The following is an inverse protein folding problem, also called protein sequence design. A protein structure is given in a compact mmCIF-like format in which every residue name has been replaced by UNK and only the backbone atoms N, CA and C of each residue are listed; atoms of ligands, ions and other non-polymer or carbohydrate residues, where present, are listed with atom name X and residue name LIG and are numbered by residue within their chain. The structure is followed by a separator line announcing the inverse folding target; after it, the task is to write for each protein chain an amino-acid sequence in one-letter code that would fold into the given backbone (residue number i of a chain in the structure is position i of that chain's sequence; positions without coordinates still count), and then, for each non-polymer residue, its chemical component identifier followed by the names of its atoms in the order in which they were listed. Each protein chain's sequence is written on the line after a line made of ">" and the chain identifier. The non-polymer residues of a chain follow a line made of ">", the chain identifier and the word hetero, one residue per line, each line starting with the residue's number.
data_IF_539019003895
#
_entry.id   IF_539019003895
#
_cell.length_a   1.000
_cell.length_b   1.000
_cell.length_c   1.000
_cell.angle_alpha   90.00
_cell.angle_beta   90.00
_cell.angle_gamma   90.00
#
_symmetry.space_group_name_H-M   'P 1'
#
loop_
_entity.id
_entity.type
_entity.pdbx_description
1 polymer ?
#
# COMPACT_ATOMS: atom_id res chain seq x y z
N UNK A 1 -16.52 14.60 2.09
CA UNK A 1 -15.09 13.67 1.02
C UNK A 1 -15.27 12.58 1.82
N UNK A 2 -15.44 11.10 1.21
CA UNK A 2 -15.12 9.87 1.36
C UNK A 2 -14.05 9.58 0.74
N UNK A 3 -13.47 8.89 1.70
CA UNK A 3 -11.72 8.31 0.58
C UNK A 3 -11.83 6.58 0.67
N UNK A 4 -11.47 6.10 -0.36
CA UNK A 4 -11.48 4.42 -0.02
C UNK A 4 -9.48 4.31 -0.86
N UNK A 5 -9.35 4.07 0.69
CA UNK A 5 -7.90 3.52 -0.13
C UNK A 5 -7.71 1.94 0.15
N UNK A 6 -6.57 1.97 -1.06
CA UNK A 6 -6.33 0.59 -1.55
C UNK A 6 -4.91 -0.14 -0.28
N UNK A 7 -4.37 -1.04 -0.91
CA UNK A 7 -2.99 -1.72 -0.50
C UNK A 7 -2.47 -0.46 0.48
N UNK A 8 -2.93 -0.05 1.65
CA UNK A 8 -1.72 0.74 2.44
C UNK A 8 -0.47 0.09 3.05
N UNK A 9 0.91 0.33 2.86
CA UNK A 9 1.50 -0.22 3.76
C UNK A 9 2.77 0.82 4.30
N UNK A 10 3.57 0.41 5.00
CA UNK A 10 4.52 1.58 5.65
C UNK A 10 4.77 1.10 6.79
N UNK A 11 5.71 2.81 7.53
CA UNK A 11 5.88 2.00 8.84
C UNK A 11 4.84 2.14 9.62
N UNK A 12 4.79 1.69 10.75
CA UNK A 12 3.57 1.62 11.82
C UNK A 12 1.99 0.89 11.64
N UNK A 13 2.17 0.19 9.90
CA UNK A 13 1.52 -0.61 9.64
C UNK A 13 0.85 -1.66 10.41
N UNK A 14 -0.44 -2.11 10.08
CA UNK A 14 -0.75 -3.12 10.69
C UNK A 14 -0.19 -4.30 11.09
N UNK A 15 -0.12 -5.05 11.71
CA UNK A 15 1.04 -6.81 12.10
C UNK A 15 0.42 -7.59 11.07
N UNK A 16 -1.08 -7.45 10.55
CA UNK A 16 -1.76 -8.42 10.01
C UNK A 16 -1.61 -8.37 8.60
N UNK A 17 -1.14 -7.29 8.12
CA UNK A 17 -0.74 -7.36 6.69
C UNK A 17 0.06 -7.82 5.92
N UNK A 18 0.51 -8.32 5.14
CA UNK A 18 1.59 -9.23 4.44
C UNK A 18 2.65 -8.21 4.58
N UNK A 19 2.94 -7.11 4.03
CA UNK A 19 4.52 -6.64 4.41
C UNK A 19 4.82 -6.93 5.69
N UNK A 20 4.34 -6.82 6.84
CA UNK A 20 4.52 -7.21 8.15
C UNK A 20 4.95 -8.53 8.54
N UNK A 21 3.66 -9.13 8.22
CA UNK A 21 3.84 -10.99 8.32
C UNK A 21 4.89 -11.44 7.61
N UNK A 22 5.20 -11.10 6.22
CA UNK A 22 5.95 -11.54 5.31
C UNK A 22 7.93 -11.12 5.81
N UNK A 23 7.81 -9.55 6.38
CA UNK A 23 9.17 -9.20 6.96
C UNK A 23 9.06 -9.84 8.10
N UNK A 24 8.62 -9.96 8.91
CA UNK A 24 8.72 -10.84 10.35
C UNK A 24 8.92 -12.14 10.14
N UNK A 25 8.60 -13.13 9.56
CA UNK A 25 8.17 -14.33 8.94
C UNK A 25 9.59 -14.49 8.15
N UNK A 26 10.22 -13.71 7.44
CA UNK A 26 11.66 -14.29 6.71
C UNK A 26 12.47 -14.10 7.84
N UNK A 27 12.65 -12.64 8.70
CA UNK A 27 13.28 -12.33 9.72
C UNK A 27 13.63 -13.84 10.73
N UNK A 28 12.81 -14.07 11.27
CA UNK A 28 12.43 -14.70 12.20
C UNK A 28 12.82 -16.50 11.26
N UNK A 29 13.03 -16.69 9.99
CA UNK A 29 13.70 -17.55 8.82
C UNK A 29 12.09 -18.97 9.32
N UNK A 30 11.37 -18.16 9.30
CA UNK A 30 9.94 -18.87 9.34
C UNK A 30 9.23 -19.18 7.93
N UNK A 31 8.64 -19.89 7.15
CA UNK A 31 7.70 -19.86 6.30
C UNK A 31 6.99 -19.22 5.89
N UNK A 32 6.91 -18.14 4.48
CA UNK A 32 6.11 -17.54 4.19
C UNK A 32 4.27 -18.19 3.47
N UNK A 33 3.04 -17.93 3.33
CA UNK A 33 2.23 -18.13 2.71
C UNK A 33 2.27 -17.35 1.84
N UNK A 34 2.13 -18.25 0.12
CA UNK A 34 1.76 -17.26 -0.74
C UNK A 34 0.87 -17.66 -1.65
N UNK A 35 -0.77 -17.11 -1.21
CA UNK A 35 -1.84 -17.36 -1.28
C UNK A 35 -1.83 -17.56 -3.30
N UNK A 36 -3.16 -18.24 -4.05
CA UNK A 36 -3.21 -18.45 -4.99
C UNK A 36 -1.97 -18.95 -6.12
N UNK A 37 -0.86 -19.95 -5.34
CA UNK A 37 0.25 -19.61 -6.19
C UNK A 37 1.55 -18.78 -6.15
N UNK A 38 1.21 -17.35 -5.88
CA UNK A 38 2.11 -15.98 -6.07
C UNK A 38 1.14 -15.35 -7.28
N UNK A 39 -0.03 -16.17 -7.95
CA UNK A 39 -0.27 -15.27 -8.70
C UNK A 39 -1.65 -14.33 -8.42
N UNK A 40 -0.87 -13.19 -7.93
CA UNK A 40 -1.59 -12.11 -6.87
C UNK A 40 -1.08 -10.41 -7.56
N UNK A 41 -2.02 -9.87 -7.85
CA UNK A 41 -1.26 -8.23 -7.63
C UNK A 41 -1.96 -7.37 -6.92
N UNK A 42 -1.85 -6.46 -6.29
CA UNK A 42 -2.00 -5.21 -5.55
C UNK A 42 -1.70 -4.18 -5.97
N UNK A 43 -2.66 -2.97 -5.61
CA UNK A 43 -1.93 -1.80 -5.64
C UNK A 43 -1.57 -1.28 -4.36
N UNK A 44 -0.19 -1.55 -4.16
CA UNK A 44 0.80 -1.12 -2.95
C UNK A 44 1.30 0.23 -2.86
N UNK A 45 0.53 0.84 -2.61
CA UNK A 45 0.64 2.41 -1.94
C UNK A 45 1.30 2.96 -0.67
N UNK A 46 2.42 3.37 -0.52
CA UNK A 46 2.99 3.64 0.56
C UNK A 46 2.30 5.05 1.39
N UNK A 47 2.63 5.07 2.69
CA UNK A 47 2.06 5.84 3.97
C UNK A 47 1.69 7.41 3.36
N UNK A 48 3.33 8.01 2.85
CA UNK A 48 3.63 9.05 2.94
C UNK A 48 2.73 9.53 1.81
N UNK A 49 2.23 8.73 0.68
CA UNK A 49 1.61 8.89 -0.52
C UNK A 49 0.41 9.34 -0.43
N UNK A 50 0.08 8.01 0.58
CA UNK A 50 -1.79 8.16 1.26
C UNK A 50 -2.11 9.54 2.03
N UNK A 51 -0.86 10.20 2.55
CA UNK A 51 -1.21 10.73 3.40
C UNK A 51 -1.13 12.40 2.67
N UNK A 52 -0.44 12.59 1.95
CA UNK A 52 -0.55 13.55 1.01
C UNK A 52 -1.58 13.64 0.59
N UNK A 53 -2.18 12.97 -0.40
CA UNK A 53 -3.67 12.44 -0.66
C UNK A 53 -4.38 12.79 0.87
N UNK A 54 -4.95 12.43 1.46
CA UNK A 54 -5.69 13.05 2.48
C UNK A 54 -5.83 14.41 2.77
N UNK A 55 -3.90 15.05 3.01
CA UNK A 55 -4.11 16.37 3.60
C UNK A 55 -4.87 17.23 2.20
N UNK A 56 -4.37 16.82 1.06
CA UNK A 56 -5.10 17.49 -0.35
C UNK A 56 -6.17 17.79 -0.21
N UNK A 57 -7.23 16.47 0.29
CA UNK A 57 -8.76 16.77 0.26
C UNK A 57 -9.15 17.27 1.34
N UNK A 58 -8.64 17.07 2.83
CA UNK A 58 -8.68 17.85 3.82
C UNK A 58 -8.72 19.43 3.58
N UNK A 59 -7.66 20.09 2.58
CA UNK A 59 -8.01 21.26 2.45
C UNK A 59 -8.64 21.66 1.36
N UNK A 60 -9.11 20.82 0.23
CA UNK A 60 -10.21 21.04 -0.35
C UNK A 60 -11.41 20.29 -0.58
N UNK A 61 -12.55 20.79 0.69
CA UNK A 61 -13.54 19.61 0.86
C UNK A 61 -14.50 19.86 -0.40
N UNK A 62 -15.20 18.78 -0.61
CA UNK A 62 -15.83 18.77 -1.28
C UNK A 62 -17.34 19.44 -1.96
N UNK A 63 -17.38 20.21 -2.43
CA UNK A 63 -18.50 21.10 -3.49
C UNK A 63 -19.70 20.27 -4.02
N UNK A 64 -20.84 21.39 -4.12
CA UNK A 64 -21.77 20.68 -4.77
C UNK A 64 -21.50 20.21 -6.14
N UNK A 65 -21.83 19.06 -6.81
CA UNK A 65 -21.94 19.15 -8.29
C UNK A 65 -23.05 19.31 -8.96
N UNK A 66 -23.08 20.86 -9.48
CA UNK A 66 -24.03 21.39 -10.74
C UNK A 66 -24.04 20.77 -11.73
N UNK A 67 -23.51 19.72 -12.40
CA UNK A 67 -24.03 19.34 -13.22
C UNK A 67 -24.57 17.92 -13.09
N UNK A 68 -24.24 17.62 -12.01
CA UNK A 68 -24.95 16.32 -11.83
C UNK A 68 -26.63 16.14 -11.48
N UNK A 69 -26.92 14.99 -12.64
CA UNK A 69 -27.88 14.52 -13.12
C UNK A 69 -28.54 13.20 -12.25
N UNK A 70 -29.44 13.23 -12.10
CA UNK A 70 -30.52 11.62 -11.14
C UNK A 70 -30.83 10.87 -12.16
N UNK A 71 -30.79 10.73 -13.74
CA UNK A 71 -30.98 10.42 -14.59
C UNK A 71 -29.90 9.15 -15.14
N UNK A 72 -28.62 9.77 -15.13
CA UNK A 72 -27.60 9.30 -15.32
C UNK A 72 -26.65 9.70 -14.13
N UNK A 73 -26.78 9.39 -12.69
CA UNK A 73 -25.89 9.50 -12.15
C UNK A 73 -24.50 9.09 -11.64
N UNK A 74 -23.54 10.01 -11.42
CA UNK A 74 -22.18 9.80 -10.92
C UNK A 74 -22.47 9.20 -9.49
N UNK A 75 -21.89 8.39 -9.41
CA UNK A 75 -21.72 7.91 -7.48
C UNK A 75 -20.76 7.86 -6.78
N UNK A 76 -19.88 8.86 -7.19
CA UNK A 76 -18.81 9.44 -6.95
C UNK A 76 -19.29 11.05 -6.58
N UNK A 77 -19.82 11.60 -6.76
CA UNK A 77 -20.67 12.78 -6.62
C UNK A 77 -22.12 13.85 -6.62
N UNK A 78 -22.74 14.33 -6.10
CA UNK A 78 -23.97 14.92 -5.53
C UNK A 78 -24.20 16.28 -6.20
N UNK A 79 -25.93 16.38 -6.46
CA UNK A 79 -25.70 18.08 -5.82
C UNK A 79 -26.05 18.51 -4.55
N UNK A 80 -25.44 17.71 -3.60
CA UNK A 80 -25.11 18.18 -2.36
C UNK A 80 -23.77 18.64 -2.25
N UNK A 81 -22.83 18.78 -1.08
CA UNK A 81 -21.36 18.63 -0.82
C UNK A 81 -21.44 17.71 -0.95
N UNK A 82 -20.63 16.57 -1.67
CA UNK A 82 -20.30 14.88 -1.70
C UNK A 82 -19.27 14.92 -2.92
N UNK A 83 -18.29 14.05 -2.65
CA UNK A 83 -17.22 13.67 -3.28
C UNK A 83 -16.85 12.23 -2.91
N UNK A 84 -16.69 11.15 -3.76
CA UNK A 84 -15.53 9.76 -3.34
C UNK A 84 -14.75 10.06 -4.38
N UNK A 85 -13.51 9.92 -3.08
CA UNK A 85 -11.72 9.78 -4.22
C UNK A 85 -11.32 8.15 -3.75
N UNK A 86 -10.67 7.85 -5.09
CA UNK A 86 -10.00 6.46 -4.68
C UNK A 86 -8.36 7.13 -4.26
N UNK A 87 -8.01 6.36 -3.29
CA UNK A 87 -6.59 6.63 -2.83
C UNK A 87 -5.45 5.85 -3.05
N UNK A 88 -4.38 5.54 -4.26
CA UNK A 88 -3.76 4.38 -4.34
C UNK A 88 -2.75 5.11 -5.21
N UNK A 89 -1.70 4.03 -6.02
CA UNK A 89 -0.58 4.24 -6.54
C UNK A 89 -1.46 4.04 -7.88
N UNK A 90 -2.10 4.23 -8.16
CA UNK A 90 -3.02 3.41 -9.76
C UNK A 90 -2.02 2.46 -10.59
N UNK A 91 -1.47 1.80 -9.55
CA UNK A 91 -0.50 0.52 -10.56
C UNK A 91 -0.97 -0.63 -9.73
N UNK A 92 -1.09 -1.84 -10.14
CA UNK A 92 -0.74 -3.35 -9.41
C UNK A 92 0.79 -3.72 -9.76
N UNK A 93 1.13 -4.01 -8.83
CA UNK A 93 2.19 -5.03 -8.44
C UNK A 93 2.42 -6.33 -8.07
N UNK A 94 2.84 -7.21 -8.76
CA UNK A 94 2.71 -8.30 -8.29
C UNK A 94 3.35 -8.71 -7.22
N UNK A 95 2.67 -9.74 -6.09
CA UNK A 95 3.02 -10.27 -5.14
C UNK A 95 4.26 -10.99 -4.80
N UNK A 96 4.71 -11.85 -6.13
CA UNK A 96 6.50 -12.01 -6.33
C UNK A 96 7.22 -10.97 -6.26
N UNK A 97 6.68 -9.91 -6.99
CA UNK A 97 7.53 -8.60 -6.99
C UNK A 97 8.05 -7.77 -5.82
N UNK A 98 6.59 -7.95 -4.65
CA UNK A 98 7.07 -7.33 -3.93
C UNK A 98 7.67 -8.24 -2.52
N UNK A 99 7.41 -9.66 -2.69
CA UNK A 99 8.29 -10.59 -1.52
C UNK A 99 9.40 -10.31 -1.84
N UNK A 100 10.03 -10.15 -3.32
CA UNK A 100 11.58 -10.09 -3.79
C UNK A 100 12.18 -8.74 -3.09
N UNK A 101 11.45 -7.68 -3.39
CA UNK A 101 12.11 -7.02 -2.67
C UNK A 101 11.82 -6.75 -1.06
N UNK A 102 11.12 -7.69 -0.34
CA UNK A 102 11.21 -7.79 0.90
C UNK A 102 12.95 -8.30 1.09
N UNK A 103 13.13 -9.59 0.75
CA UNK A 103 14.27 -10.34 0.36
C UNK A 103 15.35 -9.65 0.45
N UNK A 104 15.01 -8.36 -1.02
CA UNK A 104 16.75 -7.96 -1.37
C UNK A 104 16.76 -6.95 0.56
N UNK A 105 16.05 -6.38 0.45
CA UNK A 105 16.19 -5.34 1.77
C UNK A 105 16.38 -6.38 2.86
N UNK A 106 16.13 -7.39 3.41
CA UNK A 106 16.53 -8.39 4.99
C UNK A 106 17.26 -8.84 3.96
N UNK A 107 18.39 -9.70 2.82
CA UNK A 107 19.27 -9.80 2.38
C UNK A 107 19.12 -11.66 2.66
N UNK A 108 17.61 -12.05 3.02
CA UNK A 108 17.37 -13.37 3.53
C UNK A 108 16.17 -13.81 2.63
N UNK A 109 16.33 -14.82 1.65
CA UNK A 109 15.32 -15.55 0.29
C UNK A 109 14.22 -16.13 1.41
N UNK A 110 13.24 -15.98 1.00
CA UNK A 110 12.19 -16.24 1.92
C UNK A 110 12.05 -17.78 1.57
N UNK A 111 11.69 -18.42 2.44
CA UNK A 111 10.93 -19.70 2.22
C UNK A 111 9.27 -19.55 2.07
N UNK A 112 9.17 -20.67 0.89
CA UNK A 112 7.66 -19.78 0.10
C UNK A 112 6.90 -21.11 0.40
N UNK A 113 5.86 -21.19 0.89
CA UNK A 113 4.72 -22.26 0.98
C UNK A 113 3.39 -22.02 0.00
N UNK A 114 3.87 -22.15 -1.51
CA UNK A 114 2.47 -22.18 -2.06
C UNK A 114 1.02 -22.73 -1.69
N UNK A 115 0.10 -21.90 -1.78
CA UNK A 115 -1.12 -22.69 -1.55
C UNK A 115 -2.43 -22.29 -2.07
N UNK A 116 -3.26 -22.49 -2.07
CA UNK A 116 -4.50 -22.47 -3.15
C UNK A 116 -5.19 -20.82 -2.50
N UNK A 117 -5.66 -20.81 -3.49
CA UNK A 117 -6.52 -19.26 -3.72
C UNK A 117 -7.87 -19.24 -2.24
N UNK A 118 -7.54 -17.97 -1.41
CA UNK A 118 -8.26 -18.46 -0.07
C UNK A 118 -9.80 -17.47 -1.38
N UNK A 119 -10.79 -18.36 -0.01
CA UNK A 119 -12.20 -17.78 -0.70
C UNK A 119 -12.51 -16.61 -0.52
N UNK A 120 -13.16 -15.67 -1.44
CA UNK A 120 -13.52 -14.71 -1.02
C UNK A 120 -12.09 -13.18 -1.37
N UNK A 121 -11.33 -13.68 -1.30
CA UNK A 121 -10.18 -12.68 -1.94
C UNK A 121 -10.57 -12.03 -3.29
N UNK A 122 -9.12 -11.33 -3.73
CA UNK A 122 -9.13 -10.80 -5.52
C UNK A 122 -7.96 -11.39 -6.01
N UNK A 123 -7.98 -11.52 -7.51
CA UNK A 123 -6.60 -11.91 -8.18
C UNK A 123 -6.08 -10.39 -8.23
N UNK A 124 -6.66 -9.56 -8.54
CA UNK A 124 -5.81 -8.26 -9.20
C UNK A 124 -6.72 -6.87 -8.62
N UNK A 125 -6.46 -5.83 -8.00
CA UNK A 125 -6.69 -4.77 -7.79
C UNK A 125 -5.74 -3.80 -7.97
N UNK A 126 -6.25 -2.50 -8.52
CA UNK A 126 -5.51 -1.24 -8.50
C UNK A 126 -6.09 0.12 -8.43
N UNK A 127 -5.97 1.51 -8.22
CA UNK A 127 -6.97 2.47 -8.04
C UNK A 127 -7.49 3.06 -8.73
N UNK A 128 -8.39 3.66 -9.71
CA UNK A 128 -8.01 4.72 -10.27
C UNK A 128 -8.42 5.48 -9.87
N UNK A 129 -7.42 6.05 -10.01
CA UNK A 129 -6.95 7.62 -9.33
C UNK A 129 -6.92 8.67 -10.13
N UNK A 130 -7.82 8.65 -11.48
CA UNK A 130 -8.05 10.05 -12.34
C UNK A 130 -8.42 11.04 -11.57
N UNK A 131 -9.66 10.86 -10.73
CA UNK A 131 -10.64 11.62 -10.43
C UNK A 131 -9.59 12.87 -8.95
N UNK A 132 -8.88 12.23 -8.40
CA UNK A 132 -8.29 12.77 -7.31
C UNK A 132 -6.99 13.80 -7.70
N UNK A 133 -6.63 13.73 -9.01
CA UNK A 133 -5.29 13.17 -9.90
C UNK A 133 -5.87 14.83 -10.94
N UNK A 134 -6.86 14.78 -11.04
CA UNK A 134 -7.72 15.98 -12.03
C UNK A 134 -7.65 17.06 -11.26
N UNK A 135 -8.83 17.18 -10.07
CA UNK A 135 -9.25 17.32 -9.06
C UNK A 135 -8.05 17.99 -7.64
N UNK A 136 -7.43 17.59 -7.49
CA UNK A 136 -6.33 18.15 -6.63
C UNK A 136 -4.98 17.82 -6.77
N UNK A 137 -4.60 17.34 -7.78
CA UNK A 137 -3.55 17.07 -8.38
C UNK A 137 -3.00 15.94 -7.45
N UNK A 138 -3.44 15.13 -6.70
CA UNK A 138 -2.97 14.08 -6.26
C UNK A 138 -1.64 13.04 -7.46
N UNK A 139 -0.59 12.73 -6.70
CA UNK A 139 0.55 11.66 -7.60
C UNK A 139 1.45 11.00 -6.94
N UNK A 140 1.15 9.62 -6.28
CA UNK A 140 1.98 9.02 -5.70
C UNK A 140 3.04 8.66 -6.12
N UNK A 141 4.51 9.41 -5.49
CA UNK A 141 5.33 9.16 -5.89
C UNK A 141 6.71 8.33 -5.38
N UNK A 142 6.03 7.54 -4.57
CA UNK A 142 7.15 6.38 -3.28
C UNK A 142 6.86 5.11 -4.55
N UNK A 143 7.97 5.03 -4.89
CA UNK A 143 8.20 3.21 -5.73
C UNK A 143 7.63 2.46 -4.90
N UNK A 144 7.30 0.97 -5.09
CA UNK A 144 7.31 -0.43 -4.18
C UNK A 144 8.89 -0.64 -3.47
N UNK A 145 9.83 -0.17 -4.69
CA UNK A 145 11.12 -0.70 -4.07
C UNK A 145 11.63 0.36 -2.59
N UNK A 146 11.45 1.46 -2.95
CA UNK A 146 11.89 2.60 -1.69
C UNK A 146 10.78 2.25 -0.65
N UNK A 147 9.59 2.26 -0.73
CA UNK A 147 8.43 1.92 0.29
C UNK A 147 9.07 0.81 0.74
N UNK A 148 9.45 -0.21 0.39
CA UNK A 148 9.43 -1.69 1.00
C UNK A 148 10.68 -1.34 1.65
N UNK A 149 11.65 -1.11 1.42
CA UNK A 149 13.13 -0.17 1.70
C UNK A 149 12.76 0.04 3.41
N UNK A 150 12.50 1.52 3.05
CA UNK A 150 11.67 2.34 4.29
C UNK A 150 11.43 1.41 5.40
N UNK A 151 10.04 0.73 5.22
CA UNK A 151 9.49 -0.44 6.16
C UNK A 151 10.62 -0.98 6.38
N UNK A 152 11.45 -2.09 6.04
CA UNK A 152 12.20 -2.96 6.13
C UNK A 152 13.52 -1.84 7.16
N UNK A 153 13.65 -1.00 6.70
CA UNK A 153 14.88 -0.41 7.95
C UNK A 153 13.98 0.06 9.30
N UNK A 154 12.91 0.62 9.05
CA UNK A 154 12.08 0.63 10.28
C UNK A 154 11.79 -0.02 11.02
N UNK A 155 11.42 -1.65 10.76
CA UNK A 155 10.96 -2.79 10.92
C UNK A 155 12.47 -3.06 11.65
N UNK A 156 13.70 -3.07 11.18
CA UNK A 156 14.74 -3.90 11.82
C UNK A 156 15.02 -3.11 12.98
N UNK A 157 14.97 -1.37 13.30
CA UNK A 157 15.36 -0.89 13.67
C UNK A 157 14.85 -0.79 15.29
N UNK A 158 13.28 -0.20 15.07
CA UNK A 158 11.96 -1.27 15.83
C UNK A 158 12.23 -2.29 16.79
N UNK A 159 12.16 -3.16 16.34
CA UNK A 159 12.50 -4.60 16.70
C UNK A 159 13.89 -4.99 17.35
N UNK A 160 14.98 -3.89 16.83
CA UNK A 160 15.95 -3.75 17.39
C UNK A 160 16.71 -5.19 17.05
N UNK A 161 16.43 -5.62 15.62
CA UNK A 161 17.23 -6.41 14.31
C UNK A 161 18.44 -5.77 13.81
N UNK A 162 19.70 -6.89 14.33
CA UNK A 162 21.35 -5.96 13.87
C UNK A 162 21.13 -5.99 12.56
N UNK A 163 20.98 -4.81 11.88
CA UNK A 163 21.00 -4.82 9.91
C UNK A 163 22.21 -5.73 10.06
N UNK A 164 21.65 -6.10 8.86
CA UNK A 164 22.86 -7.36 8.14
C UNK A 164 24.11 -6.31 7.53
N UNK A 165 25.61 -6.18 7.63
CA UNK A 165 26.39 -5.09 7.22
C UNK A 165 26.79 -3.38 7.80
N UNK A 166 26.20 -3.20 8.27
CA UNK A 166 26.31 -1.88 9.64
C UNK A 166 27.18 -2.22 10.89
N UNK A 167 28.39 -1.33 10.72
CA UNK A 167 28.52 -1.06 11.96
C UNK A 167 27.54 -0.52 13.21
N UNK A 168 28.21 -1.11 14.14
CA UNK A 168 26.90 -0.98 15.62
C UNK A 168 26.81 0.80 16.15
N UNK A 169 25.95 1.43 15.01
CA UNK A 169 25.13 2.73 15.49
C UNK A 169 24.55 2.75 16.94
N UNK A 170 25.95 3.62 17.59
CA UNK A 170 25.86 3.52 19.42
C UNK A 170 24.65 4.40 19.27
N UNK A 171 23.76 3.94 20.51
CA UNK A 171 23.01 5.00 20.92
C UNK A 171 23.65 5.80 22.02
N UNK A 172 23.39 6.68 21.59
CA UNK A 172 23.45 7.86 22.74
C UNK A 172 21.92 8.64 22.78
#
# INVERSE_FOLDING_TARGET
>A
TGLRFFTVYGPWGRPDMALYLFTKSILEHDPIDVYNNGNMKRDFTYIDDIIIGVVKVLDNPAEMDANWNGLKPNCSSSQAPYKIYNIGRGQSVDLMSFIKEIENNTEITAQKVFMAMQDGDVVDTWADIESIKNDLGYEPQVSVKDGVKKFVMWYLNYYGYKAFGRPDVVQD
#
